data_IF_416859477836
#
_entry.id   IF_416859477836
#
_cell.length_a   1.000
_cell.length_b   1.000
_cell.length_c   1.000
_cell.angle_alpha   90.00
_cell.angle_beta   90.00
_cell.angle_gamma   90.00
#
_symmetry.space_group_name_H-M   'P 1'
#
loop_
_entity.id
_entity.type
_entity.pdbx_description
1 polymer ?
#
# COMPACT_ATOMS: atom_id res chain seq x y z
N UNK A 1 -2.58 51.84 24.31
CA UNK A 1 -2.21 49.99 24.66
C UNK A 1 -2.53 50.04 22.76
N UNK A 2 -2.07 49.27 22.10
CA UNK A 2 -2.10 48.69 20.49
C UNK A 2 -2.26 47.51 20.39
N UNK A 3 -3.30 46.78 20.48
CA UNK A 3 -3.35 44.93 19.93
C UNK A 3 -3.08 44.94 18.35
N UNK A 4 -1.85 43.85 18.73
CA UNK A 4 -1.41 43.83 16.95
C UNK A 4 -2.78 43.21 15.96
N UNK A 5 -2.89 43.47 15.14
CA UNK A 5 -3.92 42.74 14.72
C UNK A 5 -2.96 41.11 13.81
N UNK A 6 -3.43 40.47 14.17
CA UNK A 6 -3.21 39.21 13.53
C UNK A 6 -3.38 39.13 12.26
N UNK A 7 -2.70 38.84 11.21
CA UNK A 7 -2.85 38.86 9.63
C UNK A 7 -3.53 37.44 10.21
N UNK A 8 -4.67 37.21 9.60
CA UNK A 8 -5.57 36.08 8.88
C UNK A 8 -5.21 35.95 7.81
N UNK A 9 -4.91 34.63 7.58
CA UNK A 9 -4.25 33.82 6.28
C UNK A 9 -5.68 33.83 5.96
N UNK A 10 -5.49 35.10 4.72
CA UNK A 10 -6.59 35.17 3.65
C UNK A 10 -7.26 33.57 3.50
N UNK A 11 -8.61 34.05 2.83
CA UNK A 11 -10.32 33.13 2.43
C UNK A 11 -9.86 32.01 2.21
N UNK A 12 -9.70 30.98 2.49
CA UNK A 12 -8.77 29.31 1.95
C UNK A 12 -9.88 29.41 0.63
N UNK A 13 -10.26 30.29 -0.30
CA UNK A 13 -11.51 30.16 -1.59
C UNK A 13 -10.52 29.31 -2.73
N UNK A 14 -10.94 28.29 -3.10
CA UNK A 14 -10.98 27.42 -4.14
C UNK A 14 -9.43 26.23 -3.41
N UNK A 15 -9.46 25.90 -2.27
CA UNK A 15 -8.73 24.36 -2.36
C UNK A 15 -9.84 23.56 -2.93
N UNK A 16 -9.30 21.88 -3.59
CA UNK A 16 -9.90 21.08 -3.74
C UNK A 16 -9.32 20.13 -3.27
N UNK A 17 -10.43 19.19 -2.63
CA UNK A 17 -9.98 17.70 -2.30
C UNK A 17 -9.79 16.99 -3.26
N UNK A 18 -9.45 15.63 -3.26
CA UNK A 18 -9.28 14.68 -4.26
C UNK A 18 -10.05 12.96 -3.57
N UNK A 19 -10.73 13.00 -4.11
CA UNK A 19 -11.60 11.54 -3.66
C UNK A 19 -10.85 10.53 -4.59
N UNK A 20 -10.65 9.65 -3.94
CA UNK A 20 -10.58 8.45 -5.67
C UNK A 20 -11.96 8.42 -6.55
N UNK A 21 -13.02 7.81 -5.51
CA UNK A 21 -14.45 7.44 -6.15
C UNK A 21 -15.42 8.55 -6.51
N UNK A 22 -14.80 9.89 -6.15
CA UNK A 22 -15.69 11.43 -6.40
C UNK A 22 -14.92 12.49 -7.27
N UNK A 23 -13.72 12.23 -7.37
CA UNK A 23 -12.98 13.25 -8.27
C UNK A 23 -12.22 14.66 -7.33
N UNK A 24 -12.11 15.85 -7.68
CA UNK A 24 -12.14 16.96 -7.73
C UNK A 24 -13.17 17.53 -6.54
N UNK A 25 -13.50 17.79 -5.78
CA UNK A 25 -14.18 18.37 -5.03
C UNK A 25 -13.94 19.79 -4.11
N UNK A 26 -15.24 20.70 -4.31
CA UNK A 26 -14.47 22.09 -3.68
C UNK A 26 -14.90 22.17 -1.90
N UNK A 27 -13.41 22.21 -1.43
CA UNK A 27 -13.91 22.20 -0.08
C UNK A 27 -14.41 23.44 0.74
N UNK A 28 -15.95 23.25 1.00
CA UNK A 28 -16.32 24.56 1.14
C UNK A 28 -16.00 24.95 2.63
N UNK A 29 -15.38 26.56 2.89
CA UNK A 29 -15.01 26.88 3.92
C UNK A 29 -15.83 26.88 5.55
N UNK A 30 -15.33 26.30 6.09
CA UNK A 30 -16.27 25.83 7.43
C UNK A 30 -16.84 26.57 8.06
N UNK A 31 -17.53 27.15 8.54
CA UNK A 31 -17.81 28.09 9.36
C UNK A 31 -17.89 27.51 10.60
N UNK A 32 -16.96 28.74 11.79
CA UNK A 32 -16.95 28.94 13.18
C UNK A 32 -16.64 27.57 13.97
N UNK A 33 -15.04 27.18 14.18
CA UNK A 33 -14.70 26.17 15.31
C UNK A 33 -15.17 27.03 16.30
N UNK A 34 -16.40 26.80 17.01
CA UNK A 34 -16.74 26.84 18.40
C UNK A 34 -15.33 26.71 19.17
N UNK A 35 -14.47 27.27 20.05
CA UNK A 35 -13.46 27.17 21.29
C UNK A 35 -14.68 26.22 22.36
N UNK A 36 -13.96 24.88 22.58
CA UNK A 36 -14.39 24.24 23.41
C UNK A 36 -12.96 23.88 24.11
N UNK A 37 -12.78 24.89 25.46
CA UNK A 37 -11.26 24.85 25.77
C UNK A 37 -11.15 23.69 26.67
N UNK A 38 -10.00 22.76 26.26
CA UNK A 38 -9.68 22.23 27.54
C UNK A 38 -7.94 22.70 27.26
N UNK A 39 -6.67 23.00 28.25
CA UNK A 39 -5.52 23.35 28.50
C UNK A 39 -4.76 21.76 28.60
N UNK A 40 -4.46 21.50 28.07
CA UNK A 40 -3.48 20.36 28.30
C UNK A 40 -2.07 20.75 27.28
N UNK A 41 -0.88 20.82 28.32
CA UNK A 41 0.74 21.09 28.81
C UNK A 41 1.04 20.90 27.12
N UNK A 42 1.75 21.71 26.18
CA UNK A 42 2.48 21.62 25.42
C UNK A 42 3.87 20.38 26.28
N UNK A 43 4.08 18.88 26.02
CA UNK A 43 5.30 18.29 26.13
C UNK A 43 5.86 18.27 24.34
N UNK A 44 7.16 18.69 24.69
CA UNK A 44 7.60 18.63 23.09
C UNK A 44 7.95 17.32 23.31
N UNK A 45 8.52 16.65 22.48
CA UNK A 45 8.94 15.29 21.93
C UNK A 45 7.65 14.11 21.79
N UNK A 46 7.01 13.61 20.93
CA UNK A 46 6.28 12.73 20.15
C UNK A 46 6.74 12.50 18.98
N UNK A 47 7.30 12.11 17.95
CA UNK A 47 6.81 11.68 16.77
C UNK A 47 6.02 10.12 16.82
N UNK A 48 5.07 10.79 16.20
CA UNK A 48 3.85 9.62 16.43
C UNK A 48 4.12 9.13 15.08
N UNK A 49 4.87 7.88 14.87
CA UNK A 49 4.50 6.36 14.97
C UNK A 49 3.27 6.57 14.01
N UNK A 50 3.62 5.99 12.44
CA UNK A 50 2.64 5.96 11.99
C UNK A 50 2.57 3.84 12.26
N UNK A 51 1.57 3.80 12.85
CA UNK A 51 0.94 2.83 12.84
C UNK A 51 -0.18 2.50 11.58
N UNK A 52 0.05 1.23 10.79
CA UNK A 52 -0.52 0.72 10.11
C UNK A 52 -1.62 -0.16 10.83
N UNK A 53 -2.63 0.20 10.63
CA UNK A 53 -3.77 -0.83 10.93
C UNK A 53 -3.99 -1.60 9.64
N UNK A 54 -3.66 -2.97 9.58
CA UNK A 54 -3.82 -4.35 9.46
C UNK A 54 -5.25 -4.06 9.86
N UNK A 55 -6.59 -4.50 9.06
CA UNK A 55 -7.58 -5.58 9.07
C UNK A 55 -8.88 -4.49 8.51
N UNK A 56 -8.77 -5.16 7.08
CA UNK A 56 -10.44 -5.03 7.01
C UNK A 56 -10.15 -6.09 5.42
N UNK A 57 -10.46 -7.62 5.82
CA UNK A 57 -10.88 -8.17 4.81
C UNK A 57 -12.45 -7.80 4.33
N UNK A 58 -12.75 -7.38 3.22
CA UNK A 58 -14.09 -8.52 2.24
C UNK A 58 -14.59 -7.42 1.13
N UNK A 59 -14.54 -8.43 0.00
CA UNK A 59 -15.54 -8.64 -1.38
C UNK A 59 -15.03 -7.72 -2.26
N UNK A 60 -14.35 -7.99 -3.15
CA UNK A 60 -14.67 -7.61 -4.58
C UNK A 60 -16.35 -7.94 -4.62
N UNK A 61 -16.32 -6.34 -6.06
CA UNK A 61 -17.09 -6.69 -6.98
C UNK A 61 -17.45 -5.17 -7.53
N UNK A 62 -16.68 -4.84 -8.54
CA UNK A 62 -17.53 -4.02 -9.83
C UNK A 62 -16.39 -3.68 -10.92
N UNK A 63 -16.61 -5.00 -11.78
CA UNK A 63 -16.52 -5.16 -13.09
C UNK A 63 -16.79 -3.85 -13.97
N UNK A 64 -15.86 -3.56 -15.05
CA UNK A 64 -15.47 -2.71 -16.19
C UNK A 64 -14.63 -3.31 -17.32
N UNK A 65 -15.50 -3.57 -18.48
CA UNK A 65 -15.73 -4.67 -19.39
C UNK A 65 -14.20 -3.80 -20.26
N UNK A 66 -13.52 -4.73 -20.93
CA UNK A 66 -12.78 -5.42 -21.75
C UNK A 66 -12.58 -6.27 -22.28
N UNK A 67 -12.33 -6.82 -22.99
CA UNK A 67 -12.17 -8.35 -23.48
C UNK A 67 -13.05 -9.29 -23.35
N UNK A 68 -14.33 -9.27 -23.64
CA UNK A 68 -15.04 -10.98 -24.32
C UNK A 68 -14.06 -11.18 -25.19
N UNK A 69 -13.16 -12.51 -25.08
CA UNK A 69 -12.51 -13.88 -25.40
C UNK A 69 -12.17 -14.84 -24.28
N UNK A 70 -11.97 -14.22 -23.05
CA UNK A 70 -11.02 -14.92 -22.40
C UNK A 70 -12.43 -15.55 -20.98
N UNK A 71 -13.51 -14.89 -21.19
CA UNK A 71 -14.70 -15.51 -19.84
C UNK A 71 -14.93 -16.87 -20.38
N UNK A 72 -14.56 -17.55 -21.31
CA UNK A 72 -15.01 -18.99 -21.31
C UNK A 72 -14.29 -20.13 -20.46
N UNK A 73 -12.79 -19.55 -20.50
CA UNK A 73 -11.86 -20.84 -20.01
C UNK A 73 -11.48 -20.57 -18.89
N UNK A 74 -11.50 -19.47 -18.25
CA UNK A 74 -11.19 -19.28 -16.70
C UNK A 74 -12.08 -19.98 -15.37
N UNK A 75 -13.61 -19.72 -15.76
CA UNK A 75 -14.75 -20.47 -14.86
C UNK A 75 -14.93 -22.11 -15.23
N UNK A 76 -13.97 -22.47 -16.46
CA UNK A 76 -14.23 -24.07 -17.22
C UNK A 76 -13.15 -24.48 -16.58
N UNK A 77 -11.70 -23.97 -16.01
CA UNK A 77 -10.66 -24.31 -15.81
C UNK A 77 -10.31 -24.49 -14.41
N UNK A 78 -11.17 -23.92 -13.41
CA UNK A 78 -11.35 -23.83 -12.32
C UNK A 78 -12.27 -25.36 -11.72
N UNK A 79 -13.38 -25.26 -12.20
CA UNK A 79 -14.26 -26.45 -11.97
C UNK A 79 -13.90 -27.79 -12.46
N UNK A 80 -12.87 -27.80 -13.19
CA UNK A 80 -12.01 -28.82 -13.62
C UNK A 80 -11.12 -29.02 -12.95
N UNK A 81 -10.07 -27.90 -12.20
CA UNK A 81 -9.71 -28.28 -11.46
C UNK A 81 -9.99 -28.71 -9.97
N UNK A 82 -10.94 -28.26 -9.49
CA UNK A 82 -11.62 -28.46 -8.18
C UNK A 82 -12.12 -30.22 -8.39
N UNK A 83 -12.62 -30.47 -9.47
CA UNK A 83 -13.22 -31.66 -9.77
C UNK A 83 -12.23 -32.29 -9.44
N UNK A 84 -11.16 -32.50 -10.29
CA UNK A 84 -10.44 -33.38 -10.39
C UNK A 84 -9.54 -33.33 -8.79
N UNK A 85 -9.35 -32.39 -8.13
CA UNK A 85 -8.91 -32.67 -6.91
C UNK A 85 -9.68 -33.38 -5.64
N UNK A 86 -11.22 -33.15 -5.86
CA UNK A 86 -12.21 -33.74 -5.46
C UNK A 86 -12.30 -35.56 -5.55
N UNK A 87 -11.80 -35.71 -6.78
CA UNK A 87 -11.81 -37.14 -7.44
C UNK A 87 -10.74 -37.94 -6.28
N UNK A 88 -9.28 -36.77 -6.66
CA UNK A 88 -8.62 -37.71 -6.21
C UNK A 88 -8.71 -37.79 -4.37
N UNK A 89 -9.14 -36.72 -3.95
CA UNK A 89 -9.46 -37.40 -2.40
C UNK A 89 -10.43 -37.68 -2.15
N UNK A 90 -11.41 -38.46 -2.84
CA UNK A 90 -12.34 -39.19 -2.78
C UNK A 90 -11.81 -40.68 -3.43
N UNK A 91 -10.61 -40.70 -4.39
CA UNK A 91 -9.80 -41.99 -4.55
C UNK A 91 -8.98 -42.00 -3.10
N UNK A 92 -8.44 -41.16 -2.27
CA UNK A 92 -7.74 -41.51 -1.18
C UNK A 92 -8.37 -41.92 0.06
N UNK A 93 -9.67 -41.55 0.10
CA UNK A 93 -10.63 -42.53 1.02
C UNK A 93 -10.84 -43.35 0.73
N UNK A 94 -11.55 -44.02 -0.61
CA UNK A 94 -11.69 -45.11 -0.63
C UNK A 94 -10.33 -45.90 -1.23
N UNK A 95 -9.59 -45.68 -1.49
CA UNK A 95 -7.95 -46.95 -0.99
C UNK A 95 -7.73 -46.97 0.73
N UNK A 96 -8.07 -45.85 1.20
CA UNK A 96 -8.34 -45.85 2.71
C UNK A 96 -9.06 -47.03 3.18
N UNK A 97 -9.92 -46.71 2.90
CA UNK A 97 -11.31 -48.04 3.29
C UNK A 97 -10.67 -49.03 2.74
N UNK A 98 -10.16 -49.64 1.63
CA UNK A 98 -9.88 -50.55 1.11
C UNK A 98 -8.59 -51.13 1.71
N UNK A 99 -7.49 -50.36 2.46
CA UNK A 99 -6.39 -50.49 3.48
C UNK A 99 -6.85 -51.03 4.75
N UNK A 100 -7.72 -50.05 5.39
CA UNK A 100 -8.41 -50.74 6.44
C UNK A 100 -9.09 -52.12 6.28
N UNK A 101 -10.21 -52.44 5.34
CA UNK A 101 -10.41 -54.20 4.86
C UNK A 101 -9.91 -54.94 4.61
N UNK A 102 -8.29 -54.35 4.23
CA UNK A 102 -7.12 -55.09 4.32
C UNK A 102 -6.34 -55.45 5.08
N UNK A 103 -6.24 -54.50 6.43
CA UNK A 103 -5.67 -54.64 7.29
C UNK A 103 -6.77 -55.54 8.25
N UNK A 104 -7.98 -55.89 8.42
CA UNK A 104 -8.21 -56.10 9.30
C UNK A 104 -9.01 -57.75 8.87
N UNK A 105 -8.93 -58.12 7.59
CA UNK A 105 -9.19 -59.45 6.63
C UNK A 105 -7.69 -59.83 7.50
N UNK A 106 -6.79 -59.28 7.39
CA UNK A 106 -5.42 -60.02 8.20
C UNK A 106 -5.16 -59.90 9.93
N UNK A 107 -6.24 -59.21 9.87
CA UNK A 107 -6.23 -59.67 11.66
C UNK A 107 -7.27 -60.80 11.92
N UNK A 108 -8.39 -61.40 10.88
CA UNK A 108 -9.35 -62.12 11.22
C UNK A 108 -8.69 -63.68 10.39
N UNK A 109 -8.00 -64.29 11.16
CA UNK A 109 -7.51 -65.49 10.57
C UNK A 109 -8.52 -66.72 10.08
N UNK A 110 -9.31 -66.61 8.90
CA UNK A 110 -9.91 -67.89 8.64
C UNK A 110 -9.95 -67.86 6.69
N UNK A 111 -9.62 -66.64 6.58
CA UNK A 111 -10.23 -67.53 4.83
C UNK A 111 -9.48 -67.07 3.92
N UNK A 112 -8.17 -68.07 3.34
CA UNK A 112 -7.07 -67.51 2.36
C UNK A 112 -7.21 -67.32 0.52
N UNK A 113 -8.88 -67.27 0.16
CA UNK A 113 -9.53 -66.95 -0.46
C UNK A 113 -9.66 -65.73 -0.61
N UNK A 114 -10.16 -64.69 0.11
CA UNK A 114 -10.92 -63.17 0.23
C UNK A 114 -9.50 -62.19 0.22
N UNK A 115 -8.67 -62.97 0.83
CA UNK A 115 -7.64 -61.72 1.24
C UNK A 115 -6.34 -61.82 -0.49
N UNK A 116 -6.32 -62.18 -0.98
CA UNK A 116 -6.04 -62.34 -2.30
C UNK A 116 -7.02 -60.91 -2.85
N UNK A 117 -7.91 -61.52 -3.15
CA UNK A 117 -8.61 -60.74 -4.03
C UNK A 117 -8.78 -59.13 -3.74
N UNK A 118 -8.70 -59.08 -2.36
CA UNK A 118 -8.53 -57.40 -1.61
C UNK A 118 -7.31 -56.90 -1.87
N UNK A 119 -6.29 -57.46 -1.67
CA UNK A 119 -5.03 -57.14 -1.88
C UNK A 119 -4.66 -57.08 -3.42
N UNK A 120 -5.20 -57.49 -4.32
CA UNK A 120 -5.23 -57.11 -5.48
C UNK A 120 -5.65 -55.48 -6.03
N UNK A 121 -6.78 -56.23 -5.58
CA UNK A 121 -8.08 -54.47 -5.44
C UNK A 121 -6.92 -53.66 -5.01
N UNK A 122 -6.42 -53.83 -3.78
CA UNK A 122 -6.03 -52.53 -3.27
C UNK A 122 -4.85 -52.22 -4.04
N UNK A 123 -3.48 -53.03 -4.93
CA UNK A 123 -2.91 -52.79 -5.49
C UNK A 123 -3.53 -52.10 -6.88
N UNK A 124 -4.30 -52.24 -7.61
CA UNK A 124 -4.83 -51.53 -8.74
C UNK A 124 -5.20 -50.33 -8.25
N UNK A 125 -5.81 -50.07 -7.18
CA UNK A 125 -6.47 -49.03 -6.42
C UNK A 125 -5.10 -47.51 -6.57
N UNK A 126 -3.95 -48.38 -5.89
CA UNK A 126 -2.90 -47.66 -5.67
C UNK A 126 -2.10 -47.24 -6.95
N UNK A 127 -2.27 -48.40 -7.66
CA UNK A 127 -1.67 -48.06 -9.36
C UNK A 127 -2.14 -46.69 -9.59
N UNK A 128 -3.72 -47.25 -10.00
CA UNK A 128 -4.83 -45.89 -10.27
C UNK A 128 -4.30 -44.67 -9.46
N UNK A 129 -4.08 -44.49 -8.09
CA UNK A 129 -3.86 -43.28 -7.52
C UNK A 129 -2.89 -42.76 -7.77
N UNK A 130 -1.42 -43.99 -8.29
CA UNK A 130 -0.21 -43.20 -8.73
C UNK A 130 0.12 -43.20 -9.90
N UNK A 131 -0.47 -43.73 -10.71
CA UNK A 131 -0.86 -43.28 -12.33
C UNK A 131 -1.36 -41.56 -12.41
N UNK A 132 -2.55 -41.47 -11.86
CA UNK A 132 -3.21 -40.02 -11.97
C UNK A 132 -2.27 -38.59 -11.22
N UNK A 133 -1.42 -39.43 -10.29
CA UNK A 133 -0.39 -38.34 -9.55
C UNK A 133 0.49 -38.06 -10.71
N UNK A 134 0.78 -38.79 -11.71
CA UNK A 134 2.00 -38.66 -12.35
C UNK A 134 1.42 -38.28 -14.02
N UNK A 135 0.31 -38.30 -14.19
CA UNK A 135 -0.36 -38.11 -15.43
C UNK A 135 -0.74 -36.78 -14.85
N UNK A 136 -1.26 -36.52 -14.28
CA UNK A 136 -1.92 -35.00 -13.61
C UNK A 136 -0.64 -34.33 -13.74
N UNK A 137 0.41 -34.59 -13.27
CA UNK A 137 1.75 -33.94 -13.56
C UNK A 137 2.13 -33.68 -15.25
N UNK A 138 1.66 -34.48 -16.38
CA UNK A 138 2.02 -35.25 -17.56
C UNK A 138 1.45 -34.32 -18.79
N UNK A 139 0.73 -33.59 -18.67
CA UNK A 139 0.28 -32.58 -19.70
C UNK A 139 -0.14 -31.02 -19.77
N UNK A 140 1.39 -30.84 -19.15
CA UNK A 140 2.15 -29.38 -20.03
C UNK A 140 3.30 -29.39 -19.58
N UNK A 141 4.55 -28.71 -20.42
CA UNK A 141 6.06 -28.98 -20.05
C UNK A 141 6.56 -28.00 -18.68
N UNK A 142 5.51 -27.63 -17.70
CA UNK A 142 6.16 -27.04 -17.39
C UNK A 142 5.36 -27.57 -15.58
N UNK A 143 6.14 -28.34 -14.88
CA UNK A 143 5.37 -28.76 -13.50
C UNK A 143 4.88 -27.66 -12.83
N UNK A 144 3.83 -27.67 -11.90
CA UNK A 144 3.33 -26.42 -10.69
C UNK A 144 4.46 -25.69 -9.82
N UNK A 145 5.19 -26.83 -9.80
CA UNK A 145 6.45 -26.15 -9.01
C UNK A 145 7.33 -25.36 -9.60
N UNK A 146 7.29 -25.39 -11.08
CA UNK A 146 8.20 -24.44 -11.97
C UNK A 146 7.51 -23.34 -12.21
N UNK A 147 6.21 -23.07 -12.11
CA UNK A 147 5.50 -22.12 -12.01
C UNK A 147 5.70 -21.18 -10.66
N UNK A 148 5.50 -22.09 -9.76
CA UNK A 148 5.78 -21.10 -7.77
C UNK A 148 7.26 -21.22 -7.83
N UNK A 149 7.92 -21.92 -8.65
CA UNK A 149 9.28 -21.46 -8.24
C UNK A 149 10.02 -20.01 -9.31
N UNK A 150 9.15 -19.97 -10.43
CA UNK A 150 8.98 -18.84 -11.71
C UNK A 150 8.62 -17.68 -11.19
N UNK A 151 7.46 -17.47 -10.17
CA UNK A 151 6.28 -16.49 -9.72
C UNK A 151 7.20 -15.93 -8.26
N UNK A 152 8.11 -16.93 -7.39
CA UNK A 152 9.19 -16.46 -6.54
C UNK A 152 9.97 -15.72 -6.77
N UNK A 153 10.84 -15.73 -8.28
CA UNK A 153 11.94 -15.69 -8.46
C UNK A 153 11.16 -13.85 -8.78
N UNK A 154 10.08 -13.85 -9.66
CA UNK A 154 9.34 -12.58 -9.98
C UNK A 154 9.31 -11.62 -8.67
N UNK A 155 9.02 -12.25 -7.65
CA UNK A 155 8.34 -11.76 -6.32
C UNK A 155 9.57 -10.97 -5.70
N UNK A 156 10.87 -11.76 -5.58
CA UNK A 156 12.18 -11.37 -5.48
C UNK A 156 12.84 -10.29 -6.06
N UNK A 157 12.93 -10.18 -7.45
CA UNK A 157 12.78 -9.16 -8.16
C UNK A 157 12.08 -8.10 -7.70
N UNK A 158 11.44 -8.15 -7.57
CA UNK A 158 9.65 -7.19 -7.32
C UNK A 158 10.49 -6.50 -6.02
N UNK A 159 10.61 -7.08 -4.95
CA UNK A 159 10.84 -6.77 -3.86
C UNK A 159 12.65 -5.77 -3.59
N UNK A 160 13.76 -6.27 -4.42
CA UNK A 160 14.47 -5.93 -4.89
C UNK A 160 14.22 -4.48 -5.55
N UNK A 161 13.69 -4.44 -6.56
CA UNK A 161 13.04 -3.03 -6.85
C UNK A 161 12.49 -1.98 -6.16
N UNK A 162 11.68 -2.40 -5.10
CA UNK A 162 10.67 -1.87 -4.27
C UNK A 162 11.61 -1.15 -3.53
N UNK A 163 12.60 -2.28 -2.98
CA UNK A 163 14.33 -1.69 -2.01
C UNK A 163 14.82 -0.73 -2.39
N UNK A 164 15.55 -0.40 -4.11
CA UNK A 164 15.78 0.77 -4.50
C UNK A 164 14.98 1.35 -5.01
N UNK A 165 13.96 1.68 -4.86
CA UNK A 165 12.54 2.51 -5.39
C UNK A 165 12.37 3.29 -3.80
N UNK A 166 12.83 2.78 -2.52
CA UNK A 166 12.61 3.33 -1.17
C UNK A 166 14.07 4.41 -1.12
N UNK A 167 14.98 3.42 -1.50
CA UNK A 167 16.74 4.08 -1.82
C UNK A 167 16.30 5.64 -1.98
N UNK A 168 15.75 5.54 -3.46
CA UNK A 168 15.57 6.64 -4.29
C UNK A 168 14.57 7.67 -3.40
N UNK A 169 13.34 7.27 -2.92
CA UNK A 169 12.71 8.07 -2.38
C UNK A 169 13.51 8.68 -1.04
N UNK A 170 14.30 7.87 -0.31
CA UNK A 170 14.58 8.80 1.14
C UNK A 170 15.98 9.86 0.25
N UNK A 171 16.28 9.46 -0.86
CA UNK A 171 17.43 10.35 -1.66
C UNK A 171 16.70 11.56 -2.50
N UNK A 172 15.85 11.25 -2.96
CA UNK A 172 14.84 12.34 -3.77
C UNK A 172 14.34 13.39 -1.99
N UNK A 173 13.53 12.75 -1.12
CA UNK A 173 13.48 13.66 -0.18
C UNK A 173 14.30 14.45 0.61
N UNK A 174 15.78 13.56 0.55
CA UNK A 174 16.80 14.66 0.94
C UNK A 174 16.54 15.44 0.55
N UNK A 175 17.34 15.37 -0.40
CA UNK A 175 17.74 16.56 -1.86
C UNK A 175 16.48 17.96 -1.76
N UNK A 176 15.15 17.44 -1.35
CA UNK A 176 13.67 18.31 -1.31
C UNK A 176 14.06 19.13 0.17
N UNK A 177 14.51 18.36 1.37
CA UNK A 177 14.95 18.90 2.63
C UNK A 177 15.89 19.67 2.47
N UNK A 178 16.92 19.85 1.33
CA UNK A 178 18.28 20.71 1.11
C UNK A 178 17.47 21.62 0.60
N UNK A 179 17.09 21.37 -0.34
CA UNK A 179 16.34 22.87 -1.42
C UNK A 179 15.63 23.93 -0.50
N UNK A 180 14.46 23.05 0.25
CA UNK A 180 14.00 23.55 1.79
C UNK A 180 14.63 24.40 2.64
N UNK A 181 16.32 23.97 3.02
CA UNK A 181 16.69 24.59 3.67
C UNK A 181 17.22 25.80 2.95
N UNK A 182 18.05 25.43 1.87
CA UNK A 182 18.07 26.78 0.74
C UNK A 182 17.50 27.86 0.74
N UNK A 183 16.51 27.84 0.10
CA UNK A 183 15.40 28.86 0.17
C UNK A 183 14.88 29.44 1.10
N UNK A 184 14.86 29.20 2.74
CA UNK A 184 14.74 29.35 3.73
C UNK A 184 16.07 30.12 3.95
N UNK A 185 17.09 29.68 4.00
CA UNK A 185 18.20 30.80 4.22
C UNK A 185 18.60 31.88 3.02
N UNK A 186 18.17 31.62 1.57
CA UNK A 186 18.04 32.73 0.74
C UNK A 186 16.76 33.38 1.25
N UNK A 187 15.60 33.90 1.50
CA UNK A 187 15.18 34.16 2.15
C UNK A 187 15.06 35.05 2.96
N UNK A 188 15.91 34.82 4.21
CA UNK A 188 16.78 35.12 5.49
C UNK A 188 17.46 36.61 5.18
N UNK A 189 18.52 35.68 4.32
CA UNK A 189 19.43 36.90 3.80
C UNK A 189 18.47 37.83 3.04
N UNK A 190 17.78 37.55 2.21
CA UNK A 190 16.71 38.23 1.01
C UNK A 190 16.27 39.53 2.17
N UNK A 191 15.57 38.78 3.14
CA UNK A 191 14.34 39.91 4.43
C UNK A 191 15.74 40.57 5.42
N UNK A 192 16.79 40.61 5.40
CA UNK A 192 17.85 41.00 6.22
C UNK A 192 18.30 42.45 5.30
N UNK A 193 18.75 41.85 3.36
CA UNK A 193 19.19 43.05 2.98
C UNK A 193 17.66 44.29 2.68
N UNK A 194 16.69 43.53 2.18
CA UNK A 194 15.38 44.67 2.17
C UNK A 194 15.67 45.71 3.60
N UNK A 195 15.52 44.87 5.00
CA UNK A 195 15.69 45.53 6.24
C UNK A 195 16.50 46.92 6.43
N UNK A 196 17.83 46.19 5.73
CA UNK A 196 18.96 47.24 6.14
C UNK A 196 18.32 48.42 4.56
N UNK A 197 18.33 47.82 3.34
CA UNK A 197 17.85 49.18 2.26
C UNK A 197 16.48 49.51 2.89
N UNK A 198 15.68 49.40 3.86
CA UNK A 198 14.64 50.15 4.15
C UNK A 198 15.11 51.14 5.19
N UNK A 199 16.02 50.83 6.42
CA UNK A 199 16.83 51.64 7.25
C UNK A 199 17.29 52.59 6.74
N UNK A 200 18.29 52.50 5.25
CA UNK A 200 19.04 53.45 4.67
C UNK A 200 17.82 54.84 4.03
N UNK A 201 16.97 54.17 3.65
CA UNK A 201 15.69 55.08 3.29
C UNK A 201 15.19 55.92 4.46
N UNK A 202 14.93 55.35 5.45
CA UNK A 202 14.39 56.10 6.28
C UNK A 202 15.18 56.71 7.07
N UNK A 203 16.29 56.77 7.02
CA UNK A 203 17.94 57.51 7.70
C UNK A 203 18.15 58.92 6.63
N UNK A 204 17.69 58.96 5.24
CA UNK A 204 18.06 59.59 4.18
C UNK A 204 16.78 59.74 4.18
N UNK A 205 15.32 59.99 4.64
CA UNK A 205 13.95 60.50 4.61
C UNK A 205 14.25 61.50 5.83
N UNK A 206 14.46 61.08 7.10
CA UNK A 206 14.99 61.82 8.15
C UNK A 206 15.81 62.79 7.88
N UNK A 207 16.84 62.62 7.39
CA UNK A 207 17.71 63.93 7.24
C UNK A 207 17.55 64.77 6.41
N UNK A 208 16.61 63.96 5.55
CA UNK A 208 15.74 65.87 4.32
C UNK A 208 15.20 66.20 5.01
N UNK A 209 14.33 66.16 5.47
CA UNK A 209 13.24 66.44 6.66
C UNK A 209 14.05 67.75 7.97
N UNK A 210 15.02 67.04 8.84
CA UNK A 210 15.73 67.82 9.42
C UNK A 210 17.06 69.33 8.61
N UNK A 211 16.90 68.87 7.28
CA UNK A 211 17.04 69.64 6.45
C UNK A 211 16.13 70.87 6.06
N UNK A 212 15.26 70.37 5.73
CA UNK A 212 14.10 71.07 5.13
C UNK A 212 14.01 72.16 6.37
N UNK A 213 13.96 71.56 7.69
CA UNK A 213 12.82 72.27 8.79
C UNK A 213 14.31 73.35 9.11
N UNK A 214 15.58 73.07 8.88
CA UNK A 214 16.89 74.03 8.76
C UNK A 214 16.61 74.81 7.72
N UNK A 215 16.32 74.59 6.86
CA UNK A 215 16.32 75.21 5.61
C UNK A 215 14.88 76.63 5.93
N UNK A 216 13.53 76.10 6.44
CA UNK A 216 12.64 76.67 6.88
C UNK A 216 12.95 77.95 7.81
N UNK A 217 13.42 77.07 9.26
CA UNK A 217 14.22 78.10 9.95
C UNK A 217 15.44 79.30 9.88
N UNK A 218 15.92 79.00 8.52
CA UNK A 218 16.76 80.15 8.10
C UNK A 218 15.76 81.47 7.66
N UNK A 219 15.29 80.76 7.11
CA UNK A 219 13.93 81.75 6.31
C UNK A 219 12.80 82.40 6.66
N UNK A 220 12.71 82.56 8.36
CA UNK A 220 11.73 83.15 9.07
C UNK A 220 12.52 83.67 9.70
#
# INVERSE_FOLDING_TARGET
>A
MSKRSGKSLGDMEGLKSYEPDKGWSDIDPTPEIEKSSSEQNIDEHKFDNWEASDDVEHKTSLKTKTNQDNFFEEDFIEDIQESKMSNLARQVAETNTLVDKALGTLSESSNESGNSKTLDELGESLHDLFGQLYEGSGASSSSPWSKISDSLGDLSTQIDKRDSLKEQLKETQHSIDKARLKLIEEIQELANSEQERLSVIRMRSRLASVMADKLLNKLR
#
